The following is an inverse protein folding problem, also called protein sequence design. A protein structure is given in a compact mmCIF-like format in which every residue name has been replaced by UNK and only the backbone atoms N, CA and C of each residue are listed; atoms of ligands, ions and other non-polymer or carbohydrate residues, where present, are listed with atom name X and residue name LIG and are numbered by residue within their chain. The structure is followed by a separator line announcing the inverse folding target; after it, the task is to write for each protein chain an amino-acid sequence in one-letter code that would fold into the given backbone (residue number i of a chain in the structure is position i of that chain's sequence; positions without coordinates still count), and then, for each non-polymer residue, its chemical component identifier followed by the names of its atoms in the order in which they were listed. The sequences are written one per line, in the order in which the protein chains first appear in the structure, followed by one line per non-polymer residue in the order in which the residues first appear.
data_IF_600651081834
#
_entry.id   IF_600651081834
#
_cell.length_a   1.000
_cell.length_b   1.000
_cell.length_c   1.000
_cell.angle_alpha   90.00
_cell.angle_beta   90.00
_cell.angle_gamma   90.00
#
_symmetry.space_group_name_H-M   'P 1'
#
loop_
_entity.id
_entity.type
_entity.pdbx_description
1 polymer ?
#
# COMPACT_ATOMS: atom_id res chain seq x y z
N UNK A 1 -45.78 -43.00 55.12
CA UNK A 1 -46.29 -42.39 53.89
C UNK A 1 -46.13 -40.74 54.23
N UNK A 2 -44.89 -39.77 54.22
CA UNK A 2 -44.92 -38.41 54.39
C UNK A 2 -44.78 -38.64 52.59
N UNK A 3 -45.71 -37.14 52.79
CA UNK A 3 -45.46 -36.34 51.34
C UNK A 3 -44.79 -34.74 51.92
N UNK A 4 -43.64 -34.74 50.92
CA UNK A 4 -43.16 -33.80 51.30
C UNK A 4 -43.24 -32.63 50.36
N UNK A 5 -44.29 -31.90 50.15
CA UNK A 5 -44.39 -30.64 49.37
C UNK A 5 -43.57 -29.56 49.34
N UNK A 6 -42.85 -29.47 48.16
CA UNK A 6 -42.01 -28.69 48.07
C UNK A 6 -42.73 -27.23 47.10
N UNK A 7 -42.86 -26.53 47.94
CA UNK A 7 -43.83 -25.17 47.61
C UNK A 7 -42.12 -24.13 47.18
N UNK A 8 -42.14 -24.06 45.88
CA UNK A 8 -40.96 -23.43 45.63
C UNK A 8 -42.22 -22.21 44.70
N UNK A 9 -42.34 -20.90 45.65
CA UNK A 9 -43.30 -19.70 45.66
C UNK A 9 -41.63 -18.52 45.85
N UNK A 10 -40.88 -18.26 44.85
CA UNK A 10 -40.49 -17.32 45.00
C UNK A 10 -40.56 -16.55 44.34
N UNK A 11 -42.10 -15.32 44.50
CA UNK A 11 -41.94 -14.30 43.80
C UNK A 11 -40.67 -13.64 43.52
N UNK A 12 -39.99 -13.38 42.19
CA UNK A 12 -39.14 -12.46 41.96
C UNK A 12 -39.39 -11.31 42.26
N UNK A 13 -38.53 -10.62 42.70
CA UNK A 13 -38.76 -8.84 43.39
C UNK A 13 -39.04 -8.29 42.06
N UNK A 14 -40.44 -7.76 41.52
CA UNK A 14 -41.21 -6.86 40.81
C UNK A 14 -40.47 -5.73 40.91
N UNK A 15 -39.35 -5.23 39.62
CA UNK A 15 -38.26 -3.81 39.77
C UNK A 15 -39.35 -3.19 39.23
N UNK A 16 -38.86 -1.60 40.67
CA UNK A 16 -39.90 -0.67 41.10
C UNK A 16 -39.67 -0.13 39.32
N UNK A 17 -40.79 1.43 38.95
CA UNK A 17 -40.62 1.46 38.02
C UNK A 17 -38.92 2.20 37.49
N UNK A 18 -38.54 3.06 38.76
CA UNK A 18 -37.17 3.53 38.56
C UNK A 18 -36.52 2.69 38.64
N UNK A 19 -36.36 1.33 39.16
CA UNK A 19 -35.17 0.39 38.57
C UNK A 19 -35.34 0.21 37.31
N UNK A 20 -36.34 -0.12 36.63
CA UNK A 20 -36.91 -0.89 35.05
C UNK A 20 -36.25 0.75 34.73
N UNK A 21 -36.37 1.86 34.54
CA UNK A 21 -36.02 3.10 33.58
C UNK A 21 -34.54 3.11 33.80
N UNK A 22 -33.39 2.94 35.18
CA UNK A 22 -32.73 2.86 35.23
C UNK A 22 -31.90 1.61 33.89
N UNK A 23 -32.23 0.39 34.58
CA UNK A 23 -32.08 -0.65 33.16
C UNK A 23 -32.49 -0.15 31.75
N UNK A 24 -33.09 0.30 31.62
CA UNK A 24 -33.39 0.77 30.12
C UNK A 24 -32.33 1.66 29.76
N UNK A 25 -31.68 2.31 30.58
CA UNK A 25 -31.17 3.86 30.16
C UNK A 25 -29.41 3.12 30.06
N UNK A 26 -29.33 2.19 31.45
CA UNK A 26 -27.79 1.66 31.26
C UNK A 26 -27.60 0.47 29.90
N UNK A 27 -28.86 -0.12 29.59
CA UNK A 27 -28.89 -0.87 28.17
C UNK A 27 -28.83 -0.07 27.51
N UNK A 28 -29.37 0.59 27.28
CA UNK A 28 -29.11 1.77 25.95
C UNK A 28 -27.84 2.65 25.69
N UNK A 29 -27.50 2.89 26.86
CA UNK A 29 -25.81 2.90 26.77
C UNK A 29 -24.60 2.51 26.44
N UNK A 30 -24.82 0.99 26.86
CA UNK A 30 -24.02 -0.45 26.19
C UNK A 30 -24.36 -0.60 24.70
N UNK A 31 -25.31 -0.29 24.17
CA UNK A 31 -26.34 -0.82 22.87
C UNK A 31 -25.15 0.45 22.19
N UNK A 32 -25.36 1.51 22.68
CA UNK A 32 -24.55 2.87 21.63
C UNK A 32 -23.16 2.81 21.97
N UNK A 33 -22.85 2.28 22.99
CA UNK A 33 -21.16 2.10 23.01
C UNK A 33 -20.71 0.58 22.09
N UNK A 34 -21.17 -0.06 22.02
CA UNK A 34 -21.48 -1.42 21.29
C UNK A 34 -21.30 -0.69 19.27
N UNK A 35 -22.25 -0.14 19.13
CA UNK A 35 -22.41 0.46 17.91
C UNK A 35 -21.18 1.40 17.80
N UNK A 36 -20.65 2.36 18.82
CA UNK A 36 -20.07 3.05 18.34
C UNK A 36 -18.54 2.55 18.20
N UNK A 37 -17.94 1.25 19.37
CA UNK A 37 -17.16 0.35 18.57
C UNK A 37 -16.91 -0.22 17.27
N UNK A 38 -18.15 -0.35 17.37
CA UNK A 38 -18.52 -1.50 15.62
C UNK A 38 -18.24 -0.04 14.96
N UNK A 39 -18.23 1.44 14.87
CA UNK A 39 -18.33 1.51 13.82
C UNK A 39 -16.36 2.47 13.86
N UNK A 40 -15.98 1.95 14.89
CA UNK A 40 -14.73 2.09 14.73
C UNK A 40 -13.37 0.90 14.21
N UNK A 41 -14.27 -0.13 14.09
CA UNK A 41 -13.55 -1.24 14.09
C UNK A 41 -13.14 -1.44 12.77
N UNK A 42 -12.21 -2.13 12.63
CA UNK A 42 -11.45 -2.50 11.70
C UNK A 42 -10.81 -3.77 11.19
N UNK A 43 -11.03 -4.81 10.80
CA UNK A 43 -10.80 -6.30 10.24
C UNK A 43 -9.48 -6.15 9.05
N UNK A 44 -8.72 -6.32 9.54
CA UNK A 44 -7.44 -6.54 7.90
C UNK A 44 -7.45 -8.03 7.87
N UNK A 45 -7.78 -8.83 7.13
CA UNK A 45 -7.12 -10.38 6.63
C UNK A 45 -5.09 -10.17 6.47
N UNK A 46 -4.69 -11.22 7.00
CA UNK A 46 -3.33 -11.50 7.16
C UNK A 46 -2.68 -11.46 5.78
N UNK A 47 -3.51 -11.72 4.54
CA UNK A 47 -2.62 -11.66 3.30
C UNK A 47 -2.77 -10.12 2.92
N UNK A 48 -3.22 -9.00 3.57
CA UNK A 48 -3.27 -7.83 2.78
C UNK A 48 -3.20 -6.60 3.93
N UNK A 49 -2.55 -5.79 3.64
CA UNK A 49 -2.43 -4.48 4.31
C UNK A 49 -3.70 -3.50 3.92
N UNK A 50 -3.86 -3.01 5.15
CA UNK A 50 -4.83 -1.80 4.86
C UNK A 50 -4.12 -0.28 4.67
N UNK A 51 -4.48 0.55 3.67
CA UNK A 51 -4.04 1.38 3.61
C UNK A 51 -4.88 2.79 3.70
N UNK A 52 -4.53 4.01 4.77
CA UNK A 52 -5.64 4.54 5.99
C UNK A 52 -5.42 5.88 4.83
N UNK A 53 -6.62 5.96 4.12
CA UNK A 53 -6.96 7.47 4.11
C UNK A 53 -7.54 8.78 5.43
N UNK A 54 -6.91 9.64 5.04
CA UNK A 54 -7.94 10.24 6.32
C UNK A 54 -8.90 11.13 5.63
N UNK A 55 -9.86 11.46 5.95
CA UNK A 55 -10.48 12.34 4.86
C UNK A 55 -10.74 13.84 5.35
N UNK A 56 -10.23 13.66 6.42
CA UNK A 56 -10.63 15.47 7.30
C UNK A 56 -9.68 15.45 8.62
N UNK A 57 -8.82 16.71 8.37
CA UNK A 57 -8.08 16.76 9.92
C UNK A 57 -8.08 18.23 10.05
N UNK A 58 -7.98 18.77 11.44
CA UNK A 58 -7.87 19.61 11.77
C UNK A 58 -6.43 20.57 11.95
N UNK A 59 -5.63 20.14 11.34
CA UNK A 59 -4.58 20.30 10.70
C UNK A 59 -4.30 20.29 9.23
N UNK A 60 -5.60 20.53 8.63
CA UNK A 60 -5.75 20.99 7.32
C UNK A 60 -5.45 19.49 6.54
N UNK A 61 -5.20 20.12 4.91
CA UNK A 61 -4.74 18.32 4.02
C UNK A 61 -3.47 18.59 3.61
N UNK A 62 -2.62 17.54 2.77
CA UNK A 62 -1.41 17.41 2.25
C UNK A 62 -0.99 18.51 1.82
N UNK A 63 0.48 19.24 1.87
CA UNK A 63 0.67 20.48 0.73
C UNK A 63 0.85 19.95 -0.36
N UNK A 64 0.66 20.71 -1.14
CA UNK A 64 0.85 20.62 -2.91
C UNK A 64 2.22 20.06 -3.00
N UNK A 65 2.30 18.98 -4.02
CA UNK A 65 3.30 18.36 -5.14
C UNK A 65 3.79 17.13 -3.60
N UNK A 66 3.12 17.04 -2.75
CA UNK A 66 3.00 15.71 -1.42
C UNK A 66 1.96 15.19 -1.44
N UNK A 67 2.07 13.67 -1.38
CA UNK A 67 0.64 12.74 -1.74
C UNK A 67 1.13 11.83 -0.01
N UNK A 68 1.45 11.90 0.62
CA UNK A 68 1.75 11.39 1.90
C UNK A 68 1.72 12.03 3.04
N UNK A 69 0.67 11.85 3.90
CA UNK A 69 0.30 12.58 5.34
C UNK A 69 1.27 11.86 6.08
N UNK A 70 2.13 12.84 7.29
CA UNK A 70 2.93 12.66 7.97
C UNK A 70 2.33 13.06 9.53
N UNK A 71 2.26 14.18 9.36
CA UNK A 71 2.01 14.54 10.98
C UNK A 71 -0.09 14.52 11.01
N UNK A 72 -0.09 14.04 10.26
CA UNK A 72 -1.97 13.55 10.80
C UNK A 72 -2.85 14.14 9.80
N UNK A 73 -2.23 15.18 8.77
CA UNK A 73 -3.17 15.71 8.00
C UNK A 73 -4.18 14.73 7.49
N UNK A 74 -4.95 15.33 6.48
CA UNK A 74 -5.85 14.59 5.74
C UNK A 74 -5.17 14.52 4.11
N UNK A 75 -5.13 13.10 3.95
CA UNK A 75 -5.01 12.49 3.03
C UNK A 75 -4.41 11.05 3.43
N UNK A 76 -3.65 10.32 2.30
CA UNK A 76 -3.08 9.15 2.39
C UNK A 76 -1.87 8.78 3.61
N UNK A 77 -2.12 7.97 4.48
CA UNK A 77 -1.27 8.35 5.81
C UNK A 77 -0.03 7.50 5.52
N UNK A 78 1.18 7.68 6.29
CA UNK A 78 2.34 6.84 5.81
C UNK A 78 2.68 5.36 6.19
N UNK A 79 1.46 5.18 7.27
CA UNK A 79 1.88 4.22 7.92
C UNK A 79 0.34 2.89 7.60
N UNK A 80 1.31 2.12 7.47
CA UNK A 80 0.07 0.73 7.20
C UNK A 80 -0.47 0.06 8.01
N UNK A 81 -1.58 -0.55 8.09
CA UNK A 81 -2.67 -1.55 8.67
C UNK A 81 -1.95 -2.81 8.51
N UNK A 82 -1.19 -2.89 9.39
CA UNK A 82 -1.11 -4.66 9.07
C UNK A 82 -2.51 -5.72 9.64
N UNK A 83 -2.60 -7.16 9.18
CA UNK A 83 -3.29 -7.92 9.14
C UNK A 83 -4.03 -8.02 11.02
N UNK A 84 -5.18 -8.24 11.27
CA UNK A 84 -5.99 -8.27 12.58
C UNK A 84 -6.88 -7.11 12.85
N UNK A 85 -6.88 -6.54 13.53
CA UNK A 85 -8.29 -5.89 14.54
C UNK A 85 -7.79 -4.44 14.75
N UNK A 86 -8.24 -3.71 14.27
CA UNK A 86 -7.73 -2.32 14.34
C UNK A 86 -9.00 -1.19 14.93
N UNK A 87 -8.85 -0.23 15.98
CA UNK A 87 -9.76 0.50 16.59
C UNK A 87 -9.37 2.03 16.31
N UNK A 88 -10.43 2.12 16.47
CA UNK A 88 -10.29 4.07 16.54
C UNK A 88 -10.31 4.38 15.21
N UNK A 89 -10.66 3.74 14.09
CA UNK A 89 -10.88 4.09 13.03
C UNK A 89 -12.47 4.28 12.69
N UNK A 90 -12.61 5.65 12.56
CA UNK A 90 -13.82 5.90 12.63
C UNK A 90 -14.06 5.96 10.93
N UNK A 91 -15.57 5.52 10.19
CA UNK A 91 -15.68 5.24 9.34
C UNK A 91 -16.27 6.75 8.37
N UNK A 92 -16.46 7.64 9.11
CA UNK A 92 -16.56 8.68 8.65
C UNK A 92 -15.34 9.82 8.75
N UNK A 93 -14.36 9.79 9.14
CA UNK A 93 -12.87 10.38 9.16
C UNK A 93 -11.99 9.43 8.46
N UNK A 94 -12.14 8.33 8.27
CA UNK A 94 -10.59 6.85 7.86
C UNK A 94 -11.65 6.61 6.82
N UNK A 95 -10.90 6.26 5.47
CA UNK A 95 -11.24 5.13 4.60
C UNK A 95 -10.00 4.41 4.78
N UNK A 96 -10.23 3.22 4.84
CA UNK A 96 -9.54 2.20 4.78
C UNK A 96 -9.53 1.51 3.03
N UNK A 97 -8.71 1.34 2.32
CA UNK A 97 -8.59 0.33 1.57
C UNK A 97 -7.24 -0.67 1.41
N UNK A 98 -8.11 -2.05 1.50
CA UNK A 98 -7.49 -3.13 1.68
C UNK A 98 -6.38 -3.49 0.55
N UNK A 99 -5.45 -4.06 0.59
CA UNK A 99 -4.34 -3.99 -0.65
C UNK A 99 -3.49 -5.23 -0.61
N UNK A 100 -3.06 -6.21 -1.34
CA UNK A 100 -2.61 -7.85 -1.27
C UNK A 100 -1.11 -7.19 -1.16
N UNK A 101 -0.62 -8.22 0.01
CA UNK A 101 1.20 -7.71 0.06
C UNK A 101 1.75 -8.25 -0.86
N UNK A 102 2.70 -7.57 -1.51
CA UNK A 102 3.55 -7.29 -2.81
C UNK A 102 4.19 -8.77 -2.23
N UNK A 103 4.15 -9.96 -3.17
CA UNK A 103 4.97 -11.08 -3.50
C UNK A 103 6.14 -11.03 -4.63
N UNK A 104 7.12 -11.35 -4.30
CA UNK A 104 8.52 -11.55 -5.06
C UNK A 104 8.49 -12.86 -5.62
N UNK A 105 8.43 -13.92 -6.27
CA UNK A 105 8.82 -15.26 -6.12
C UNK A 105 10.08 -15.25 -6.19
N UNK A 106 10.78 -16.28 -5.60
CA UNK A 106 12.33 -16.77 -5.97
C UNK A 106 13.14 -16.72 -6.86
N UNK A 107 13.70 -15.99 -7.02
CA UNK A 107 14.82 -15.81 -7.81
C UNK A 107 14.30 -14.48 -9.16
N UNK A 108 13.36 -13.61 -8.56
CA UNK A 108 12.76 -12.80 -9.24
C UNK A 108 13.22 -11.34 -8.35
N UNK A 109 13.05 -9.93 -9.15
CA UNK A 109 13.34 -8.64 -8.46
C UNK A 109 12.14 -8.11 -8.31
N UNK A 110 11.74 -7.18 -7.63
CA UNK A 110 11.04 -6.09 -7.92
C UNK A 110 11.81 -4.49 -8.08
N UNK A 111 11.34 -3.70 -9.09
CA UNK A 111 11.65 -2.57 -9.17
C UNK A 111 10.91 -1.55 -8.51
N UNK A 112 11.78 -0.56 -7.52
CA UNK A 112 10.61 0.35 -6.93
C UNK A 112 10.73 1.69 -7.76
N UNK A 113 9.44 2.23 -7.79
CA UNK A 113 9.31 3.51 -8.44
C UNK A 113 8.13 4.69 -6.71
N UNK A 114 9.09 5.65 -6.64
CA UNK A 114 8.55 6.56 -5.37
C UNK A 114 7.51 7.58 -5.80
N UNK A 115 6.31 8.06 -5.56
CA UNK A 115 5.41 8.83 -6.00
C UNK A 115 5.39 10.11 -5.36
N UNK A 116 6.35 9.81 -4.07
CA UNK A 116 6.46 10.87 -3.04
C UNK A 116 7.96 10.76 -2.24
N UNK A 117 8.11 12.30 -2.41
CA UNK A 117 10.03 12.49 -1.84
C UNK A 117 10.28 13.50 -2.44
N UNK A 118 11.61 13.57 -2.25
CA UNK A 118 12.57 15.26 -2.48
C UNK A 118 12.45 15.20 -4.33
N UNK A 119 12.84 16.41 -4.78
CA UNK A 119 12.67 15.92 -6.59
C UNK A 119 14.15 15.04 -6.94
N UNK A 120 14.17 14.66 -7.53
CA UNK A 120 14.95 14.20 -8.53
C UNK A 120 15.73 15.42 -9.00
N UNK A 121 17.63 15.77 -8.83
CA UNK A 121 17.93 16.64 -9.91
C UNK A 121 17.95 15.86 -11.32
N UNK A 122 18.03 17.28 -12.37
CA UNK A 122 18.15 16.30 -13.79
C UNK A 122 19.30 16.06 -13.99
N UNK A 123 20.47 15.52 -13.52
CA UNK A 123 21.62 15.33 -13.33
C UNK A 123 21.50 13.91 -12.78
N UNK A 124 20.59 13.23 -12.13
CA UNK A 124 20.32 11.71 -11.92
C UNK A 124 18.66 11.16 -12.51
N UNK A 125 19.33 9.84 -13.04
CA UNK A 125 18.39 8.93 -13.49
C UNK A 125 17.72 8.14 -12.28
N UNK A 126 18.42 8.22 -11.37
CA UNK A 126 18.28 7.28 -10.50
C UNK A 126 18.13 7.94 -8.77
N UNK A 127 17.54 7.65 -7.90
CA UNK A 127 17.24 7.85 -6.56
C UNK A 127 18.11 7.70 -6.32
N UNK A 128 18.53 8.98 -4.89
CA UNK A 128 19.43 7.74 -3.84
C UNK A 128 19.28 6.61 -2.94
N UNK A 129 19.74 5.96 -2.57
CA UNK A 129 19.62 4.53 -1.42
C UNK A 129 19.41 5.64 -0.40
N UNK A 130 18.19 5.25 0.40
CA UNK A 130 17.36 5.17 1.58
C UNK A 130 17.17 4.02 2.06
N UNK A 131 17.52 3.86 3.58
CA UNK A 131 17.41 2.72 4.50
C UNK A 131 16.13 2.77 5.01
N UNK A 132 14.45 2.00 4.72
CA UNK A 132 13.56 1.93 4.86
C UNK A 132 12.79 0.66 4.89
N UNK A 133 13.52 -0.35 5.93
CA UNK A 133 13.01 -1.65 6.08
C UNK A 133 12.53 -2.22 4.25
N UNK A 134 13.88 -2.50 3.24
CA UNK A 134 12.70 -2.81 2.15
C UNK A 134 11.33 -2.15 1.32
N UNK A 135 11.49 -0.48 1.71
CA UNK A 135 10.62 0.43 1.11
C UNK A 135 8.91 -0.14 1.93
N UNK A 136 8.95 -1.26 2.97
CA UNK A 136 8.13 -1.16 4.27
C UNK A 136 7.62 0.15 4.66
N UNK A 137 8.63 1.25 5.14
CA UNK A 137 9.14 2.24 6.12
C UNK A 137 8.79 3.16 5.35
N UNK A 138 7.77 3.70 5.31
CA UNK A 138 6.95 5.07 4.61
C UNK A 138 7.89 6.11 5.33
N UNK A 139 8.11 6.01 6.89
CA UNK A 139 8.20 7.10 7.21
C UNK A 139 9.78 7.92 7.28
N UNK A 140 10.78 6.46 7.53
CA UNK A 140 12.35 6.68 6.96
C UNK A 140 12.26 6.62 5.74
N UNK A 141 12.06 6.63 5.05
CA UNK A 141 12.05 6.52 3.36
C UNK A 141 11.48 8.53 3.31
N UNK A 142 10.21 9.23 3.64
CA UNK A 142 10.32 10.79 3.54
C UNK A 142 11.15 10.98 4.72
N UNK A 143 11.88 10.51 5.53
CA UNK A 143 12.87 11.34 6.66
C UNK A 143 12.45 11.99 7.94
N UNK A 144 11.35 11.30 8.50
CA UNK A 144 11.10 11.56 9.73
C UNK A 144 11.09 10.79 10.46
N UNK A 145 11.86 9.14 10.25
CA UNK A 145 12.74 8.42 11.26
C UNK A 145 13.58 9.24 12.27
N UNK A 146 13.20 9.50 13.51
CA UNK A 146 14.02 9.65 14.72
C UNK A 146 15.56 9.15 14.96
N UNK A 147 16.01 8.04 13.89
CA UNK A 147 17.14 7.84 14.13
C UNK A 147 17.66 7.89 12.77
N UNK A 148 17.01 8.32 11.81
CA UNK A 148 17.99 8.72 10.28
C UNK A 148 18.26 9.84 10.41
N UNK A 149 19.66 10.24 10.54
CA UNK A 149 20.50 11.48 10.57
C UNK A 149 20.50 11.54 8.90
N UNK A 150 19.58 11.23 8.05
CA UNK A 150 20.01 10.80 6.36
C UNK A 150 18.78 11.83 6.08
N UNK A 151 19.40 12.09 4.47
CA UNK A 151 18.36 12.99 3.89
C UNK A 151 16.93 12.38 3.61
N UNK A 152 16.17 12.66 2.73
CA UNK A 152 14.70 12.45 2.70
C UNK A 152 14.44 11.54 0.97
N UNK A 153 14.15 10.54 0.95
CA UNK A 153 14.24 9.31 -0.66
C UNK A 153 13.71 10.74 -1.45
N UNK A 154 14.18 10.23 -2.46
CA UNK A 154 13.68 11.28 -3.73
C UNK A 154 12.65 10.33 -4.69
N UNK A 155 11.70 11.00 -5.11
CA UNK A 155 10.58 10.66 -5.92
C UNK A 155 11.31 10.30 -7.79
N UNK A 156 10.70 9.31 -8.01
CA UNK A 156 11.26 8.28 -9.03
C UNK A 156 11.52 7.19 -9.21
N UNK A 157 12.51 6.93 -10.23
CA UNK A 157 12.99 5.38 -9.75
C UNK A 157 14.00 5.36 -8.97
N UNK A 158 14.01 4.02 -8.51
CA UNK A 158 14.93 3.89 -6.65
C UNK A 158 15.57 3.16 -7.36
N UNK A 159 17.36 3.66 -7.25
CA UNK A 159 18.53 2.74 -6.93
C UNK A 159 18.13 1.15 -6.48
N UNK A 160 17.44 1.29 -5.07
CA UNK A 160 17.57 -0.16 -4.50
C UNK A 160 15.89 -0.70 -5.41
N UNK A 161 16.58 -2.08 -4.99
CA UNK A 161 15.54 -3.13 -5.75
C UNK A 161 14.88 -4.01 -4.56
N UNK A 162 13.65 -4.84 -4.73
CA UNK A 162 13.38 -5.32 -3.71
C UNK A 162 13.68 -7.13 -3.71
N UNK A 163 14.62 -8.07 -3.24
CA UNK A 163 14.52 -9.17 -3.65
C UNK A 163 13.30 -9.92 -3.29
N UNK A 164 13.29 -11.27 -3.47
CA UNK A 164 12.48 -12.31 -3.39
C UNK A 164 11.85 -12.24 -1.86
N UNK A 165 10.65 -12.63 -1.53
CA UNK A 165 10.00 -12.03 -0.45
C UNK A 165 8.55 -11.80 -0.45
N UNK A 166 8.27 -11.63 0.73
CA UNK A 166 7.07 -10.79 1.02
C UNK A 166 6.72 -9.43 2.11
N UNK A 167 6.15 -8.63 1.08
CA UNK A 167 6.65 -7.17 1.55
C UNK A 167 5.11 -5.98 1.90
N UNK A 168 5.06 -5.50 2.84
CA UNK A 168 3.73 -4.80 3.61
C UNK A 168 4.32 -3.28 2.45
N UNK A 169 4.24 -2.92 1.15
CA UNK A 169 4.57 -1.68 1.21
C UNK A 169 3.35 -0.66 0.52
N UNK A 170 3.26 0.28 0.70
CA UNK A 170 2.63 1.26 0.92
C UNK A 170 2.41 1.40 -0.71
N UNK A 171 1.33 1.40 -1.16
CA UNK A 171 0.97 1.82 -2.54
C UNK A 171 0.70 3.16 -3.05
N UNK A 172 -0.08 3.81 -2.05
CA UNK A 172 -0.16 5.32 -2.34
C UNK A 172 1.62 6.31 -2.76
N UNK A 173 2.69 5.54 -1.88
CA UNK A 173 3.36 5.83 -1.99
C UNK A 173 4.58 5.22 -3.05
N UNK A 174 4.95 4.05 -3.04
CA UNK A 174 5.44 3.38 -4.34
C UNK A 174 4.74 2.34 -5.35
N UNK A 175 5.04 2.45 -6.08
CA UNK A 175 4.79 1.48 -7.27
C UNK A 175 6.09 0.02 -7.68
N UNK A 176 5.59 -1.01 -7.18
CA UNK A 176 6.10 -2.00 -7.45
C UNK A 176 6.14 -2.37 -8.57
N UNK A 177 7.19 -2.83 -9.46
CA UNK A 177 7.01 -3.24 -10.61
C UNK A 177 7.56 -4.99 -10.87
N UNK A 178 7.07 -6.08 -10.83
CA UNK A 178 6.90 -7.36 -10.95
C UNK A 178 7.54 -7.75 -12.57
N UNK A 179 7.68 -8.76 -12.22
CA UNK A 179 8.07 -9.59 -14.03
C UNK A 179 6.51 -9.92 -13.99
N UNK A 180 5.49 -10.20 -13.54
CA UNK A 180 4.21 -9.88 -13.77
C UNK A 180 3.54 -9.01 -14.39
N UNK A 181 4.23 -7.74 -13.93
CA UNK A 181 3.63 -6.35 -14.15
C UNK A 181 4.07 -5.41 -15.53
N UNK A 182 4.76 -6.46 -15.91
CA UNK A 182 5.84 -6.12 -17.38
C UNK A 182 5.17 -7.21 -18.88
N UNK A 183 4.96 -6.19 -19.24
CA UNK A 183 4.33 -6.20 -20.92
C UNK A 183 5.54 -6.60 -21.47
N UNK A 184 5.15 -7.93 -21.96
CA UNK A 184 6.27 -8.74 -23.10
C UNK A 184 5.69 -8.49 -24.19
N UNK A 185 5.99 -7.23 -24.92
CA UNK A 185 5.67 -7.24 -26.08
C UNK A 185 6.33 -8.29 -27.53
N UNK A 186 7.09 -8.90 -26.87
CA UNK A 186 7.57 -9.85 -28.53
C UNK A 186 6.65 -11.44 -28.36
N UNK A 187 5.72 -11.44 -27.65
CA UNK A 187 4.98 -12.40 -27.78
C UNK A 187 3.51 -11.97 -28.65
N UNK A 188 3.48 -10.81 -28.84
CA UNK A 188 2.10 -9.83 -29.56
C UNK A 188 2.34 -9.36 -30.66
N UNK A 189 3.69 -8.69 -30.95
CA UNK A 189 3.97 -7.89 -32.25
C UNK A 189 4.49 -8.98 -33.23
N UNK A 190 3.45 -8.94 -34.51
CA UNK A 190 3.82 -9.44 -35.69
C UNK A 190 4.79 -8.43 -36.17
N UNK A 191 5.80 -9.32 -37.17
CA UNK A 191 7.11 -8.74 -37.38
C UNK A 191 7.20 -7.14 -37.84
N UNK A 192 5.84 -6.47 -38.48
CA UNK A 192 5.78 -5.30 -38.96
C UNK A 192 5.87 -4.43 -37.75
N UNK A 193 4.46 -5.17 -36.64
CA UNK A 193 4.85 -4.25 -35.37
C UNK A 193 6.01 -4.06 -34.75
N UNK A 194 7.07 -5.25 -34.56
CA UNK A 194 8.42 -5.24 -33.76
C UNK A 194 8.86 -4.34 -34.60
N UNK A 195 9.14 -4.00 -35.82
CA UNK A 195 9.72 -3.22 -36.88
C UNK A 195 9.16 -1.60 -36.78
N UNK A 196 7.92 -1.42 -36.46
CA UNK A 196 7.55 -0.27 -35.83
C UNK A 196 8.23 0.73 -34.89
N UNK A 197 7.73 -0.48 -33.60
CA UNK A 197 8.40 0.13 -32.83
C UNK A 197 10.22 -0.04 -32.55
N UNK A 198 11.14 -1.10 -33.03
CA UNK A 198 12.50 -0.86 -33.24
C UNK A 198 12.90 1.03 -34.34
N UNK A 199 11.25 1.28 -34.94
CA UNK A 199 11.75 2.67 -35.27
C UNK A 199 11.70 3.87 -34.80
N UNK A 200 10.53 3.65 -33.53
CA UNK A 200 10.30 4.67 -32.59
C UNK A 200 11.69 4.76 -31.72
N UNK A 201 12.25 3.37 -31.46
CA UNK A 201 13.59 3.25 -30.98
C UNK A 201 14.44 4.24 -31.10
N UNK A 202 14.86 4.16 -32.70
CA UNK A 202 15.97 4.87 -32.98
C UNK A 202 15.49 6.30 -33.20
N UNK A 203 14.07 6.45 -33.51
CA UNK A 203 14.11 8.26 -34.27
C UNK A 203 14.41 8.81 -32.25
N UNK A 204 13.57 8.28 -31.36
CA UNK A 204 13.66 8.65 -29.75
C UNK A 204 15.40 8.49 -29.14
N UNK A 205 16.39 7.86 -29.65
CA UNK A 205 17.89 8.09 -29.53
C UNK A 205 18.59 8.79 -30.48
N UNK A 206 17.54 9.41 -31.77
CA UNK A 206 18.42 10.09 -32.61
C UNK A 206 18.02 11.63 -32.16
N UNK A 207 16.61 11.60 -31.41
CA UNK A 207 16.36 12.82 -30.54
C UNK A 207 17.07 13.55 -29.60
N UNK A 208 18.51 12.57 -28.92
CA UNK A 208 18.83 12.93 -27.89
C UNK A 208 17.90 12.68 -26.56
N UNK A 209 16.86 12.09 -26.94
CA UNK A 209 15.68 11.85 -25.62
C UNK A 209 15.98 10.78 -25.19
N UNK A 210 15.05 10.42 -24.37
CA UNK A 210 15.29 9.23 -23.59
C UNK A 210 15.42 8.32 -24.63
N UNK A 211 16.65 7.21 -23.58
CA UNK A 211 16.22 5.60 -24.38
C UNK A 211 15.78 4.59 -23.64
N UNK A 212 14.40 4.37 -24.48
CA UNK A 212 13.46 3.41 -23.53
C UNK A 212 14.51 2.11 -23.50
N UNK A 213 14.79 1.66 -22.16
CA UNK A 213 14.68 0.28 -21.65
C UNK A 213 13.73 -0.83 -21.83
N UNK A 214 13.55 -1.69 -23.06
CA UNK A 214 12.40 -2.11 -23.34
C UNK A 214 13.04 -3.46 -22.37
N UNK A 215 12.34 -4.04 -21.18
CA UNK A 215 13.03 -4.81 -20.06
C UNK A 215 12.90 -5.77 -20.72
N UNK A 216 13.37 -6.89 -20.58
CA UNK A 216 12.95 -8.35 -21.06
C UNK A 216 13.58 -8.87 -22.96
N UNK A 217 13.41 -7.37 -23.92
CA UNK A 217 13.58 -7.80 -24.93
C UNK A 217 15.54 -7.01 -25.25
N UNK A 218 15.93 -8.20 -26.08
CA UNK A 218 16.77 -7.37 -26.72
C UNK A 218 16.92 -7.05 -28.36
N UNK A 219 17.11 -5.96 -28.23
CA UNK A 219 17.16 -5.43 -29.66
C UNK A 219 18.21 -5.60 -30.42
N UNK A 220 18.39 -6.43 -31.62
CA UNK A 220 19.89 -7.04 -32.42
C UNK A 220 19.86 -4.91 -33.38
N UNK A 221 21.19 -4.55 -32.76
CA UNK A 221 21.31 -3.10 -33.10
C UNK A 221 21.79 -2.78 -34.62
N UNK A 222 22.32 -4.18 -35.11
CA UNK A 222 22.40 -4.24 -36.17
C UNK A 222 21.63 -4.56 -37.20
N UNK A 223 20.68 -5.16 -37.12
CA UNK A 223 19.42 -5.43 -37.96
C UNK A 223 18.09 -4.66 -37.58
N UNK A 224 18.49 -3.47 -36.59
CA UNK A 224 17.26 -3.03 -35.83
C UNK A 224 15.82 -4.05 -35.35
N UNK A 225 15.61 -5.13 -35.60
CA UNK A 225 14.38 -5.74 -34.83
C UNK A 225 14.69 -6.51 -33.74
N UNK A 226 13.60 -6.35 -33.11
CA UNK A 226 13.71 -6.81 -31.92
C UNK A 226 13.60 -8.63 -32.59
N UNK A 227 14.72 -9.19 -31.56
CA UNK A 227 14.69 -10.38 -30.99
C UNK A 227 13.89 -11.23 -30.73
N UNK A 228 12.89 -12.09 -30.43
CA UNK A 228 12.45 -12.65 -29.57
C UNK A 228 12.89 -13.86 -29.06
N UNK A 229 13.76 -14.23 -29.55
CA UNK A 229 14.80 -15.22 -29.42
C UNK A 229 15.37 -14.98 -27.43
N UNK A 230 15.62 -13.28 -27.22
CA UNK A 230 16.35 -12.60 -26.15
C UNK A 230 15.09 -12.38 -25.20
N UNK A 231 14.27 -12.12 -25.02
CA UNK A 231 12.87 -12.06 -24.37
C UNK A 231 13.36 -12.96 -22.83
N UNK A 232 14.45 -12.18 -21.93
CA UNK A 232 14.59 -12.76 -20.58
C UNK A 232 13.57 -12.65 -19.53
N UNK A 233 13.01 -12.97 -19.08
CA UNK A 233 12.38 -12.56 -18.04
C UNK A 233 12.93 -11.67 -16.79
N UNK A 234 12.71 -10.83 -15.92
CA UNK A 234 13.29 -10.29 -14.69
C UNK A 234 13.58 -11.23 -14.10
N UNK A 235 14.55 -12.35 -13.81
CA UNK A 235 15.31 -13.38 -12.74
C UNK A 235 16.77 -12.27 -12.37
N UNK A 236 16.94 -12.49 -11.06
CA UNK A 236 17.99 -12.12 -10.00
C UNK A 236 19.24 -12.82 -10.84
N UNK A 237 20.00 -12.14 -10.65
CA UNK A 237 21.44 -13.05 -11.13
C UNK A 237 22.05 -13.61 -10.07
#
# INVERSE_FOLDING_TARGET
MFSVVFAVGGTAPALGPSALTALAVAGGLVVLALFLAWLGLRHIPNEMVGVVEKLWSRRGSVPEGRIIALDGEAGYQADLLRGGLHFGLWRWQYRVHKVPLVTIPQGQIGYVYARDGDMLPPSQTLARVVVCNHFQDARAFLGESAANDHPAGQRGRQRAVIREGVYAINPALFVVITEDAVHHLSHLLDEREANVVAGWHKKLNEAGGFRPIVIGAAVDMARNVVDPAYVRPLRSA
#
